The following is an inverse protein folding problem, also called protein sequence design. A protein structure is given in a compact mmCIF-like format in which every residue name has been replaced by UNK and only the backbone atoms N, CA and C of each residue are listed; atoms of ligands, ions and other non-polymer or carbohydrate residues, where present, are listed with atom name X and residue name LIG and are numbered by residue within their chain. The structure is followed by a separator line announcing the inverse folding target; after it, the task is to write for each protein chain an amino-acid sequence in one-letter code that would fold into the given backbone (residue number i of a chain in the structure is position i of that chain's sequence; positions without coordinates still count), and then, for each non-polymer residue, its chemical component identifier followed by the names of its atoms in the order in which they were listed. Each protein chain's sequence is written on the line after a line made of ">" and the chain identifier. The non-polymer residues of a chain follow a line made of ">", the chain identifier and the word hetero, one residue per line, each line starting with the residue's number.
data_IF_448727229636
#
_entry.id   IF_448727229636
#
_cell.length_a   1.000
_cell.length_b   1.000
_cell.length_c   1.000
_cell.angle_alpha   90.00
_cell.angle_beta   90.00
_cell.angle_gamma   90.00
#
_symmetry.space_group_name_H-M   'P 1'
#
loop_
_entity.id
_entity.type
_entity.pdbx_description
1 polymer ?
#
# COMPACT_ATOMS: atom_id res chain seq x y z
N UNK A 1 5.64 -30.73 9.28
CA UNK A 1 4.81 -29.28 9.76
C UNK A 1 3.83 -29.97 10.99
N UNK A 2 4.53 -29.53 12.38
CA UNK A 2 4.07 -30.41 13.25
C UNK A 2 3.45 -29.01 14.23
N UNK A 3 2.33 -28.21 14.10
CA UNK A 3 1.53 -27.29 15.12
C UNK A 3 1.47 -27.97 16.41
N UNK A 4 2.05 -28.52 16.98
CA UNK A 4 1.88 -28.73 18.23
C UNK A 4 2.35 -28.39 19.87
N UNK A 5 2.53 -26.97 19.74
CA UNK A 5 3.17 -26.56 21.14
C UNK A 5 1.96 -25.98 21.73
N UNK A 6 2.13 -26.19 23.38
CA UNK A 6 0.90 -25.74 23.91
C UNK A 6 1.29 -24.58 24.17
N UNK A 7 2.26 -23.41 24.08
CA UNK A 7 2.45 -22.51 24.65
C UNK A 7 2.17 -21.64 23.38
N UNK A 8 1.07 -21.48 21.91
CA UNK A 8 1.71 -20.95 21.11
C UNK A 8 0.88 -19.41 21.29
N UNK A 9 2.41 -18.66 20.97
CA UNK A 9 1.64 -17.42 21.28
C UNK A 9 0.49 -17.07 20.15
N UNK A 10 -0.92 -16.40 20.07
CA UNK A 10 -1.33 -16.19 19.10
C UNK A 10 -1.10 -15.11 18.39
N UNK A 11 -0.58 -15.29 16.88
CA UNK A 11 -0.41 -14.08 16.30
C UNK A 11 -1.53 -13.24 15.73
N UNK A 12 -1.72 -12.34 15.56
CA UNK A 12 -3.27 -11.82 14.73
C UNK A 12 -2.67 -11.13 13.18
N UNK A 13 -3.05 -11.48 12.54
CA UNK A 13 -2.95 -11.12 10.95
C UNK A 13 -4.12 -10.31 10.19
N UNK A 14 -3.68 -9.72 9.89
CA UNK A 14 -4.86 -8.60 8.97
C UNK A 14 -4.71 -8.92 7.58
N UNK A 15 -5.97 -8.86 6.87
CA UNK A 15 -6.11 -9.26 5.68
C UNK A 15 -7.32 -8.43 5.45
N UNK A 16 -6.96 -7.07 4.40
CA UNK A 16 -7.99 -6.43 3.93
C UNK A 16 -7.90 -5.93 2.14
N UNK A 17 -8.93 -5.85 2.16
CA UNK A 17 -9.56 -5.70 0.76
C UNK A 17 -9.70 -4.03 0.49
N UNK A 18 -8.98 -3.37 -0.03
CA UNK A 18 -8.54 -1.87 -0.49
C UNK A 18 -9.04 -1.46 -2.04
N UNK A 19 -9.38 -0.28 -2.60
CA UNK A 19 -9.51 -0.07 -4.08
C UNK A 19 -8.79 1.00 -4.51
N UNK A 20 -8.13 0.73 -5.58
CA UNK A 20 -7.47 1.94 -5.66
C UNK A 20 -8.08 2.74 -7.03
N UNK A 21 -7.95 3.86 -7.43
CA UNK A 21 -8.44 4.61 -8.58
C UNK A 21 -10.21 5.45 -8.19
N UNK A 22 -10.79 6.03 -9.29
CA UNK A 22 -11.88 6.44 -9.56
C UNK A 22 -13.05 5.77 -9.82
N UNK A 23 -14.56 5.41 -9.73
CA UNK A 23 -14.94 4.87 -9.92
C UNK A 23 -15.22 4.12 -11.02
N UNK A 24 -15.21 4.26 -12.58
CA UNK A 24 -14.70 3.57 -13.59
C UNK A 24 -14.14 2.52 -13.91
N UNK A 25 -12.63 3.18 -12.99
CA UNK A 25 -11.05 2.27 -13.19
C UNK A 25 -10.39 1.69 -12.09
N UNK A 26 -11.40 1.21 -11.06
CA UNK A 26 -10.84 0.62 -9.59
C UNK A 26 -10.75 -0.69 -9.88
N UNK A 27 -9.24 -0.86 -9.43
CA UNK A 27 -8.50 -1.94 -9.37
C UNK A 27 -8.64 -2.23 -7.41
N UNK A 28 -8.76 -4.25 -7.12
CA UNK A 28 -8.99 -4.14 -5.92
C UNK A 28 -7.51 -4.81 -5.74
N UNK A 29 -7.37 -4.63 -4.52
CA UNK A 29 -6.04 -5.17 -4.04
C UNK A 29 -6.27 -6.16 -2.63
N UNK A 30 -5.37 -6.82 -2.28
CA UNK A 30 -5.34 -7.27 -0.91
C UNK A 30 -4.13 -6.72 -0.22
N UNK A 31 -4.08 -6.01 0.76
CA UNK A 31 -3.42 -5.44 1.97
C UNK A 31 -3.01 -6.35 3.10
N UNK A 32 -2.23 -7.09 3.49
CA UNK A 32 -1.69 -7.72 4.46
C UNK A 32 -1.07 -6.50 5.86
N UNK A 33 -0.88 -7.75 6.78
CA UNK A 33 -0.39 -7.03 7.88
C UNK A 33 0.82 -6.13 8.15
N UNK A 34 1.74 -6.37 7.24
CA UNK A 34 3.07 -5.89 6.76
C UNK A 34 2.77 -4.66 5.89
N UNK A 35 1.97 -4.71 5.15
CA UNK A 35 1.30 -3.49 4.24
C UNK A 35 1.21 -2.34 4.32
N UNK A 36 0.09 -3.10 6.06
CA UNK A 36 -0.99 -2.08 6.47
C UNK A 36 0.27 -1.26 8.22
N UNK A 37 0.82 -1.98 8.01
CA UNK A 37 2.03 -1.42 9.33
C UNK A 37 2.80 -0.22 8.27
N UNK A 38 3.62 -0.31 6.92
CA UNK A 38 3.73 0.53 6.06
C UNK A 38 3.17 1.87 6.30
N UNK A 39 2.00 1.59 5.96
CA UNK A 39 1.10 2.43 5.32
C UNK A 39 0.85 3.29 6.57
N UNK A 40 0.37 2.67 7.87
CA UNK A 40 0.17 3.24 9.32
C UNK A 40 0.94 4.06 9.69
N UNK A 41 2.47 3.69 9.50
CA UNK A 41 3.67 4.69 9.68
C UNK A 41 3.78 5.83 9.15
N UNK A 42 3.86 5.66 7.49
CA UNK A 42 3.65 7.08 6.38
C UNK A 42 2.37 7.85 6.95
N UNK A 43 1.28 7.50 7.59
CA UNK A 43 0.05 8.30 7.66
C UNK A 43 0.52 8.88 9.24
N UNK A 44 1.40 8.49 9.87
CA UNK A 44 1.96 8.85 11.20
C UNK A 44 0.88 8.22 12.66
N UNK A 45 0.04 7.65 12.16
CA UNK A 45 -1.15 6.44 12.64
C UNK A 45 0.21 5.76 13.87
N UNK A 46 0.39 5.84 14.87
CA UNK A 46 1.23 5.38 16.23
C UNK A 46 0.49 4.66 16.84
N UNK A 47 -0.55 4.33 16.60
CA UNK A 47 -1.55 3.34 17.42
C UNK A 47 -1.38 1.63 16.58
N UNK A 48 -1.33 1.12 17.51
CA UNK A 48 -1.76 -0.85 17.15
C UNK A 48 -2.81 -0.55 16.30
N UNK A 49 -2.57 -1.74 15.42
CA UNK A 49 -3.39 -1.63 14.37
C UNK A 49 -4.76 -2.68 14.79
N UNK A 50 -4.70 -3.36 15.82
CA UNK A 50 -6.11 -3.42 16.53
C UNK A 50 -7.08 -2.73 17.28
N UNK A 51 -6.47 -1.28 17.42
CA UNK A 51 -7.10 0.11 18.14
C UNK A 51 -7.26 1.31 17.21
N UNK A 52 -6.72 0.84 15.74
CA UNK A 52 -6.97 2.14 14.14
C UNK A 52 -7.89 2.08 14.18
N UNK A 53 -8.72 3.41 14.18
CA UNK A 53 -10.02 3.59 13.56
C UNK A 53 -9.53 3.67 11.82
N UNK A 54 -9.89 2.51 11.21
CA UNK A 54 -10.96 2.18 9.97
C UNK A 54 -10.79 3.90 9.47
N UNK A 55 -11.76 4.64 10.03
CA UNK A 55 -12.09 5.56 9.69
C UNK A 55 -10.68 6.87 9.18
N UNK A 56 -10.19 7.03 9.95
CA UNK A 56 -8.64 7.89 10.21
C UNK A 56 -7.94 7.45 9.39
N UNK A 57 -7.87 5.97 9.26
CA UNK A 57 -7.01 5.13 7.81
C UNK A 57 -7.59 5.85 6.25
N UNK A 58 -8.98 5.82 6.57
CA UNK A 58 -9.57 6.17 4.98
C UNK A 58 -9.37 7.42 5.13
N UNK A 59 -9.45 8.57 5.16
CA UNK A 59 -9.32 9.66 5.38
C UNK A 59 -8.03 9.91 5.09
N UNK A 60 -6.42 9.37 5.61
CA UNK A 60 -5.25 10.00 5.10
C UNK A 60 -4.88 8.94 3.68
N UNK A 61 -5.84 7.82 3.58
CA UNK A 61 -5.70 7.53 2.22
C UNK A 61 -6.22 8.09 0.84
N UNK A 62 -7.15 9.17 0.97
CA UNK A 62 -7.82 9.41 0.19
C UNK A 62 -7.44 10.66 -0.47
N UNK A 63 -6.20 11.01 0.08
CA UNK A 63 -5.30 11.94 -0.77
C UNK A 63 -3.88 11.41 -1.14
N UNK A 64 -3.94 10.51 -1.02
CA UNK A 64 -2.30 9.57 -1.11
C UNK A 64 -2.34 8.86 -2.79
N UNK A 65 -1.19 9.62 -3.45
CA UNK A 65 -1.04 8.52 -4.45
C UNK A 65 0.26 7.94 -4.29
N UNK A 66 0.46 6.10 -4.56
CA UNK A 66 1.70 5.68 -4.66
C UNK A 66 1.92 4.73 -5.45
N UNK A 67 2.99 4.40 -5.51
CA UNK A 67 3.74 3.68 -6.36
C UNK A 67 3.81 2.49 -5.60
N UNK A 68 3.30 1.72 -6.28
CA UNK A 68 3.43 -0.12 -5.47
C UNK A 68 3.71 -0.61 -6.82
N UNK A 69 4.14 -2.13 -6.33
CA UNK A 69 4.92 -3.20 -7.29
C UNK A 69 3.43 -4.36 -6.76
N UNK A 70 2.13 -4.78 -7.91
CA UNK A 70 1.55 -5.36 -7.65
C UNK A 70 1.89 -7.17 -8.14
N UNK A 71 1.41 -8.18 -7.73
CA UNK A 71 1.20 -9.28 -8.38
C UNK A 71 -0.47 -9.49 -8.57
N UNK A 72 -0.86 -9.81 -9.89
CA UNK A 72 -2.18 -10.41 -10.44
C UNK A 72 -2.13 -12.36 -9.49
N UNK A 73 -3.71 -12.08 -8.93
CA UNK A 73 -4.08 -12.73 -7.92
C UNK A 73 -4.36 -14.02 -8.98
N UNK A 74 -4.18 -15.11 -9.87
CA UNK A 74 -4.92 -16.10 -10.36
C UNK A 74 -6.09 -16.71 -9.57
N UNK A 75 -6.99 -16.48 -9.81
CA UNK A 75 -8.07 -17.15 -8.97
C UNK A 75 -8.31 -18.46 -10.01
N UNK A 76 -7.98 -19.37 -8.80
CA UNK A 76 -8.66 -20.98 -9.56
C UNK A 76 -9.95 -20.95 -9.56
N UNK A 77 -10.81 -20.42 -8.84
CA UNK A 77 -12.53 -19.58 -8.78
C UNK A 77 -12.91 -18.83 -9.34
N UNK A 78 -13.80 -19.17 -10.20
CA UNK A 78 -14.24 -17.79 -11.51
C UNK A 78 -15.04 -16.66 -10.63
N UNK A 79 -14.10 -15.82 -10.33
CA UNK A 79 -14.09 -14.17 -10.56
C UNK A 79 -13.63 -13.77 -11.45
N UNK A 80 -14.62 -13.13 -12.03
CA UNK A 80 -14.15 -12.83 -13.69
C UNK A 80 -13.80 -10.97 -12.98
N UNK A 81 -13.01 -10.68 -12.36
CA UNK A 81 -12.61 -9.15 -11.58
C UNK A 81 -10.90 -9.57 -11.57
N UNK A 82 -9.80 -9.12 -11.96
CA UNK A 82 -8.79 -9.33 -11.45
C UNK A 82 -8.76 -8.26 -9.89
N UNK A 83 -8.21 -9.61 -9.57
CA UNK A 83 -7.74 -9.04 -8.17
C UNK A 83 -6.17 -8.80 -8.36
N UNK A 84 -5.61 -7.86 -7.56
CA UNK A 84 -3.84 -7.61 -7.11
C UNK A 84 -3.65 -8.12 -5.58
N UNK A 85 -2.62 -8.49 -5.54
CA UNK A 85 -1.72 -8.48 -4.28
C UNK A 85 -0.78 -7.34 -3.86
N UNK A 86 -0.52 -6.44 -3.16
CA UNK A 86 0.26 -5.84 -2.52
C UNK A 86 1.66 -6.26 -2.66
N UNK A 87 2.69 -6.28 -3.54
CA UNK A 87 3.87 -7.09 -2.62
C UNK A 87 5.16 -6.16 -1.91
N UNK A 88 4.98 -4.39 -2.85
CA UNK A 88 5.89 -3.18 -2.54
C UNK A 88 5.20 -2.20 -2.58
N UNK A 89 5.12 -1.13 -1.31
CA UNK A 89 4.90 0.29 -1.93
C UNK A 89 6.37 0.53 -1.52
N UNK A 90 6.56 1.53 -3.08
CA UNK A 90 7.89 1.87 -3.08
C UNK A 90 8.26 3.80 -3.00
N UNK A 91 6.29 4.69 -3.15
CA UNK A 91 6.63 5.68 -3.04
C UNK A 91 5.29 5.97 -2.51
N UNK A 92 5.25 6.99 -1.10
CA UNK A 92 3.93 7.52 -0.61
C UNK A 92 4.01 8.64 -0.73
N UNK A 93 3.19 9.58 -1.44
CA UNK A 93 2.72 10.98 -1.29
C UNK A 93 1.43 11.58 -1.09
N UNK A 94 1.58 12.69 -0.24
CA UNK A 94 0.10 13.45 -0.56
C UNK A 94 0.37 14.30 -1.72
N UNK A 95 -0.91 14.23 -2.25
CA UNK A 95 -1.53 15.40 -3.27
C UNK A 95 -1.11 16.55 -3.05
N UNK A 96 -0.48 17.19 -2.28
CA UNK A 96 0.19 18.52 -2.14
C UNK A 96 1.27 18.32 -3.16
N UNK A 97 1.77 17.90 -4.07
CA UNK A 97 2.72 17.85 -5.08
C UNK A 97 2.18 19.01 -6.13
N UNK A 98 2.49 20.28 -6.34
CA UNK A 98 3.29 21.12 -7.28
C UNK A 98 4.27 20.60 -7.30
N UNK A 99 4.70 20.08 -8.10
CA UNK A 99 6.04 18.91 -8.33
C UNK A 99 6.42 20.47 -9.17
N UNK A 100 7.56 21.11 -9.34
CA UNK A 100 8.11 21.95 -9.65
C UNK A 100 8.76 20.70 -11.14
N UNK A 101 9.03 20.64 -12.03
CA UNK A 101 10.21 19.81 -12.61
C UNK A 101 11.08 19.84 -12.15
N UNK A 102 11.87 18.73 -11.65
CA UNK A 102 13.18 18.83 -10.67
C UNK A 102 14.01 19.11 -12.28
N UNK A 103 14.74 20.57 -12.12
CA UNK A 103 15.87 20.62 -13.33
C UNK A 103 17.12 19.86 -13.69
N UNK A 104 17.34 19.03 -14.20
CA UNK A 104 18.31 18.40 -13.84
C UNK A 104 19.36 19.02 -14.63
N UNK A 105 20.62 19.07 -13.40
CA UNK A 105 21.93 19.96 -13.59
C UNK A 105 22.41 19.23 -14.95
N UNK A 106 22.28 20.21 -16.49
CA UNK A 106 23.23 20.49 -17.16
C UNK A 106 24.88 20.58 -16.81
N UNK A 107 25.78 19.38 -16.80
CA UNK A 107 26.89 19.40 -16.80
C UNK A 107 27.42 20.65 -18.13
N UNK A 108 27.87 22.06 -17.87
CA UNK A 108 28.51 22.59 -18.92
C UNK A 108 30.35 21.79 -18.73
N UNK A 109 30.03 21.17 -20.01
CA UNK A 109 31.83 20.82 -20.53
C UNK A 109 31.58 21.85 -21.72
N UNK A 110 32.28 22.74 -21.01
CA UNK A 110 33.06 24.28 -21.87
C UNK A 110 33.47 23.44 -22.94
N UNK A 111 33.72 24.53 -24.42
CA UNK A 111 34.29 24.37 -25.24
C UNK A 111 35.82 24.50 -25.30
N UNK A 112 36.95 23.50 -25.41
CA UNK A 112 37.86 23.78 -25.99
C UNK A 112 38.47 22.28 -26.69
#
# INVERSE_FOLDING_TARGET
>A
MECGDKESTTIKRFRVSADLGHEENKIQFTLFTENLKKIARSLELNLPMELMDIDDMNKGLRSMVITAAVQLQRSMYQRQEKTFSLLCLHQFSDKLIKSAPLKRKQTASQDE
#
